data_IF_152829651603
#
_entry.id   IF_152829651603
#
_cell.length_a   1.000
_cell.length_b   1.000
_cell.length_c   1.000
_cell.angle_alpha   90.00
_cell.angle_beta   90.00
_cell.angle_gamma   90.00
#
_symmetry.space_group_name_H-M   'P 1'
#
loop_
_entity.id
_entity.type
_entity.pdbx_description
1 polymer ?
#
# COMPACT_ATOMS: atom_id res chain seq x y z
N UNK A 1 -8.26 -5.39 -21.37
CA UNK A 1 -6.87 -5.52 -22.07
C UNK A 1 -6.66 -5.69 -20.47
N UNK A 2 -6.91 -6.80 -19.35
CA UNK A 2 -6.40 -6.64 -18.28
C UNK A 2 -5.56 -7.46 -17.57
N UNK A 3 -4.08 -7.31 -18.09
CA UNK A 3 -3.12 -8.18 -18.17
C UNK A 3 -2.70 -7.95 -16.70
N UNK A 4 -2.68 -8.78 -16.02
CA UNK A 4 -1.81 -9.21 -14.86
C UNK A 4 -0.16 -8.74 -14.65
N UNK A 5 -0.14 -7.43 -14.30
CA UNK A 5 1.04 -6.74 -14.17
C UNK A 5 2.22 -7.94 -13.24
N UNK A 6 2.99 -8.49 -14.05
CA UNK A 6 3.56 -9.38 -13.89
C UNK A 6 4.96 -8.80 -12.77
N UNK A 7 5.41 -8.78 -11.76
CA UNK A 7 6.39 -8.41 -10.68
C UNK A 7 6.76 -9.31 -10.42
N UNK A 8 8.61 -9.32 -10.61
CA UNK A 8 9.35 -10.24 -10.58
C UNK A 8 10.04 -10.13 -9.37
N UNK A 9 10.33 -9.31 -8.35
CA UNK A 9 10.54 -9.38 -7.23
C UNK A 9 9.01 -9.10 -6.23
N UNK A 10 9.62 -10.04 -4.73
CA UNK A 10 9.07 -10.27 -4.10
C UNK A 10 9.54 -9.84 -2.67
N UNK A 11 8.91 -9.07 -1.91
CA UNK A 11 8.95 -8.43 -0.12
C UNK A 11 8.10 -9.44 0.44
N UNK A 12 8.52 -9.71 1.57
CA UNK A 12 7.98 -10.52 2.57
C UNK A 12 7.81 -9.55 3.85
N UNK A 13 6.74 -8.98 4.20
CA UNK A 13 6.19 -7.64 5.34
C UNK A 13 5.43 -8.58 6.38
N UNK A 14 6.26 -8.73 7.80
CA UNK A 14 5.72 -9.42 9.22
C UNK A 14 4.26 -8.11 9.40
N UNK A 15 3.01 -8.65 9.57
CA UNK A 15 2.11 -7.84 9.92
C UNK A 15 1.17 -8.22 11.54
N UNK A 16 1.02 -7.34 12.41
CA UNK A 16 0.21 -7.71 13.70
C UNK A 16 -0.91 -8.02 12.57
N UNK A 17 -1.72 -8.94 13.66
CA UNK A 17 -3.28 -9.29 13.25
C UNK A 17 -4.26 -8.29 13.30
N UNK A 18 -3.84 -7.19 14.06
CA UNK A 18 -4.43 -6.28 13.61
C UNK A 18 -4.73 -5.04 12.21
N UNK A 19 -3.20 -5.09 11.96
CA UNK A 19 -3.15 -4.67 10.82
C UNK A 19 -4.10 -5.47 9.32
N UNK A 20 -3.39 -6.89 9.93
CA UNK A 20 -4.56 -8.01 8.50
C UNK A 20 -5.65 -7.73 8.92
N UNK A 21 -6.27 -6.85 9.64
CA UNK A 21 -7.75 -7.20 9.73
C UNK A 21 -8.02 -5.89 9.28
N UNK A 22 -6.99 -4.87 9.54
CA UNK A 22 -6.97 -3.46 8.75
C UNK A 22 -7.49 -3.42 7.51
N UNK A 23 -6.66 -4.14 6.77
CA UNK A 23 -5.88 -4.58 5.26
C UNK A 23 -7.55 -5.41 4.29
N UNK A 24 -8.13 -5.90 5.28
CA UNK A 24 -9.16 -7.00 4.91
C UNK A 24 -10.03 -6.21 4.64
N UNK A 25 -10.62 -4.76 6.02
CA UNK A 25 -11.65 -3.97 6.16
C UNK A 25 -11.41 -3.10 4.83
N UNK A 26 -10.23 -2.50 4.33
CA UNK A 26 -9.96 -1.91 3.30
C UNK A 26 -10.56 -2.45 2.19
N UNK A 27 -10.13 -3.23 1.88
CA UNK A 27 -10.07 -4.52 0.39
C UNK A 27 -11.96 -4.79 0.49
N UNK A 28 -12.77 -4.91 1.48
CA UNK A 28 -14.11 -5.14 1.74
C UNK A 28 -14.94 -3.41 1.53
N UNK A 29 -14.20 -2.00 1.98
CA UNK A 29 -14.75 -0.96 1.52
C UNK A 29 -14.41 -0.46 0.27
N UNK A 30 -13.45 -1.00 -0.48
CA UNK A 30 -12.92 -0.42 -1.98
C UNK A 30 -13.66 -1.55 -2.43
N UNK A 31 -14.17 -2.55 -2.30
CA UNK A 31 -15.22 -3.25 -2.88
C UNK A 31 -17.08 -2.74 -3.19
N UNK A 32 -17.02 -2.09 -2.04
CA UNK A 32 -18.45 -1.38 -2.30
C UNK A 32 -18.02 -0.19 -2.89
N UNK A 33 -16.97 0.29 -3.38
CA UNK A 33 -17.12 1.28 -4.44
C UNK A 33 -16.38 1.16 -5.73
N UNK A 34 -17.28 -0.34 -6.03
CA UNK A 34 -16.71 -1.22 -7.03
C UNK A 34 -15.47 -1.15 -7.62
N UNK A 35 -14.28 -1.10 -6.73
CA UNK A 35 -13.22 -1.08 -7.13
C UNK A 35 -12.51 -2.56 -6.71
N UNK A 36 -11.86 -3.43 -7.65
CA UNK A 36 -11.81 -4.63 -7.01
C UNK A 36 -9.89 -5.02 -7.10
N UNK A 37 -9.19 -5.47 -5.68
CA UNK A 37 -7.98 -5.03 -5.07
C UNK A 37 -7.86 -6.19 -4.70
N UNK A 38 -6.68 -7.01 -4.79
CA UNK A 38 -6.08 -8.04 -3.82
C UNK A 38 -5.21 -7.07 -2.45
N UNK A 39 -4.95 -8.20 -1.68
CA UNK A 39 -3.53 -7.47 -0.51
C UNK A 39 -2.67 -6.48 -1.29
N UNK A 40 -2.06 -7.40 -2.19
CA UNK A 40 -1.01 -6.59 -2.82
C UNK A 40 -0.92 -5.53 -3.68
N UNK A 41 -1.52 -5.48 -4.71
CA UNK A 41 -2.42 -4.21 -5.32
C UNK A 41 -2.69 -3.34 -4.02
N UNK A 42 -3.39 -3.24 -3.09
CA UNK A 42 -3.47 -2.34 -1.96
C UNK A 42 -2.26 -1.82 -1.36
N UNK A 43 -1.26 -2.77 -1.22
CA UNK A 43 0.29 -2.21 -0.69
C UNK A 43 1.30 -1.50 -1.45
N UNK A 44 0.93 -1.88 -3.24
CA UNK A 44 1.83 -1.61 -3.78
C UNK A 44 1.91 -0.06 -4.17
N UNK A 45 -0.12 0.15 -4.36
CA UNK A 45 -0.60 1.43 -4.14
C UNK A 45 0.17 2.28 -3.31
N UNK A 46 0.22 1.97 -1.88
CA UNK A 46 0.48 2.54 -0.94
C UNK A 46 1.89 2.87 -0.75
N UNK A 47 2.49 1.59 -1.04
CA UNK A 47 4.16 2.32 -1.15
C UNK A 47 4.33 3.21 -2.60
N UNK A 48 3.26 3.09 -3.64
CA UNK A 48 3.43 3.79 -4.36
C UNK A 48 3.32 6.21 -4.02
N UNK A 49 2.42 5.64 -2.99
CA UNK A 49 2.19 7.35 -2.96
C UNK A 49 3.09 7.87 -1.86
N UNK A 50 3.09 6.46 -0.70
CA UNK A 50 4.53 7.31 -0.08
C UNK A 50 6.22 7.47 -0.83
N UNK A 51 6.06 6.41 -1.57
CA UNK A 51 7.34 7.24 -2.71
C UNK A 51 7.03 8.48 -3.09
N UNK A 52 6.21 8.64 -3.85
CA UNK A 52 5.54 9.77 -4.34
C UNK A 52 5.81 11.28 -3.58
N UNK A 53 5.19 10.67 -2.29
CA UNK A 53 4.92 12.13 -1.20
C UNK A 53 6.75 12.30 -0.96
N UNK A 54 7.55 11.23 -0.65
CA UNK A 54 8.82 11.63 -0.79
C UNK A 54 9.71 11.73 -1.59
N UNK A 55 9.12 12.06 -2.61
CA UNK A 55 9.98 12.65 -4.07
C UNK A 55 9.68 13.98 -3.90
N UNK A 56 8.29 14.18 -3.15
CA UNK A 56 7.82 16.12 -3.77
C UNK A 56 8.16 16.62 -2.68
N UNK A 57 8.24 15.84 -1.26
CA UNK A 57 8.36 16.32 0.00
C UNK A 57 9.56 16.38 1.01
N UNK A 58 10.49 15.84 0.06
CA UNK A 58 11.18 15.25 0.32
C UNK A 58 11.50 15.15 2.01
N UNK A 59 12.53 16.08 3.07
CA UNK A 59 12.98 15.75 4.55
C UNK A 59 11.19 16.43 5.10
N UNK A 60 10.01 16.92 4.65
CA UNK A 60 9.00 17.10 5.11
C UNK A 60 8.05 16.18 4.55
N UNK A 61 8.33 14.86 4.45
CA UNK A 61 7.04 13.70 3.64
C UNK A 61 6.90 13.04 5.33
N UNK A 62 5.66 12.46 5.00
CA UNK A 62 5.12 11.60 6.03
C UNK A 62 5.63 10.19 6.52
N UNK A 63 6.31 10.07 5.46
CA UNK A 63 7.66 8.32 5.97
C UNK A 63 8.76 9.37 6.39
N UNK A 64 9.42 10.51 6.40
CA UNK A 64 10.61 10.77 7.00
C UNK A 64 10.19 11.21 8.30
N UNK A 65 8.66 11.50 8.77
CA UNK A 65 8.63 11.95 9.83
C UNK A 65 8.12 10.86 10.75
N UNK A 66 8.05 9.93 10.21
CA UNK A 66 7.43 8.68 10.94
C UNK A 66 8.80 8.20 11.07
N UNK A 67 9.93 7.60 10.26
CA UNK A 67 10.98 7.23 10.22
C UNK A 67 12.10 7.53 11.30
N UNK A 68 12.23 8.76 11.18
CA UNK A 68 12.87 9.57 12.00
C UNK A 68 12.85 9.62 13.60
N UNK A 69 11.83 8.67 14.32
CA UNK A 69 12.04 8.31 15.64
C UNK A 69 12.70 7.83 15.98
#
# INVERSE_FOLDING_TARGET
MTGRVRHDEKITVYVSTGELIALETARVALKAHGISADRGRIVREAIAIALADLDTSAESSALVARLSR
#
